data_IF_509208943586
#
_entry.id   IF_509208943586
#
_cell.length_a   1.000
_cell.length_b   1.000
_cell.length_c   1.000
_cell.angle_alpha   90.00
_cell.angle_beta   90.00
_cell.angle_gamma   90.00
#
_symmetry.space_group_name_H-M   'P 1'
#
loop_
_entity.id
_entity.type
_entity.pdbx_description
1 polymer ?
#
# COMPACT_ATOMS: atom_id res chain seq x y z
N UNK A 1 -21.47 30.76 2.01
CA UNK A 1 -20.68 30.51 2.86
C UNK A 1 -19.88 29.21 2.13
N UNK A 2 -19.08 29.11 1.38
CA UNK A 2 -18.56 27.75 1.27
C UNK A 2 -18.18 27.26 2.19
N UNK A 3 -18.18 26.17 2.72
CA UNK A 3 -16.86 25.61 4.00
C UNK A 3 -15.39 25.48 3.32
N UNK A 4 -14.57 26.35 3.96
CA UNK A 4 -12.99 26.35 3.60
C UNK A 4 -12.67 24.72 4.22
N UNK A 5 -13.18 23.67 4.38
CA UNK A 5 -12.32 22.52 5.34
C UNK A 5 -11.73 21.72 4.02
N UNK A 6 -11.46 21.82 2.95
CA UNK A 6 -10.70 21.20 2.41
C UNK A 6 -8.96 21.89 2.11
N UNK A 7 -9.48 23.31 2.05
CA UNK A 7 -7.96 24.21 1.10
C UNK A 7 -6.54 23.71 2.10
N UNK A 8 -6.34 23.24 3.61
CA UNK A 8 -5.64 22.72 4.14
C UNK A 8 -5.24 21.46 3.20
N UNK A 9 -5.98 20.88 2.94
CA UNK A 9 -5.54 19.42 2.44
C UNK A 9 -5.13 19.64 1.10
N UNK A 10 -5.54 20.50 0.03
CA UNK A 10 -5.21 20.95 -1.19
C UNK A 10 -4.05 22.17 -1.14
N UNK A 11 -3.88 22.16 -0.16
CA UNK A 11 -2.38 23.00 0.46
C UNK A 11 -1.17 21.77 -0.36
N UNK A 12 -1.21 21.12 0.56
CA UNK A 12 -0.50 20.22 0.95
C UNK A 12 0.11 19.30 -0.49
N UNK A 13 -0.74 19.39 -1.83
CA UNK A 13 -1.12 18.72 -2.50
C UNK A 13 0.33 19.38 -3.22
N UNK A 14 0.99 19.36 -4.83
CA UNK A 14 1.66 19.96 -5.78
C UNK A 14 0.78 21.32 -6.27
N UNK A 15 1.28 22.25 -6.48
CA UNK A 15 0.98 23.33 -7.01
C UNK A 15 0.28 23.21 -8.31
N UNK A 16 0.65 22.00 -9.22
CA UNK A 16 -0.03 22.02 -10.37
C UNK A 16 -1.53 21.12 -10.32
N UNK A 17 -1.56 20.06 -9.18
CA UNK A 17 -3.16 19.72 -8.96
C UNK A 17 -3.81 20.23 -8.18
N UNK A 18 -3.66 21.44 -7.73
CA UNK A 18 -4.44 22.09 -6.93
C UNK A 18 -5.79 22.67 -7.13
N UNK A 19 -5.43 23.51 -8.46
CA UNK A 19 -6.63 24.08 -9.23
C UNK A 19 -7.24 23.11 -9.84
N UNK A 20 -6.86 21.67 -10.06
CA UNK A 20 -8.12 20.69 -10.59
C UNK A 20 -8.84 20.05 -9.01
N UNK A 21 -8.18 20.10 -8.16
CA UNK A 21 -8.97 19.19 -6.70
C UNK A 21 -10.14 20.37 -6.73
N UNK A 22 -9.80 21.60 -6.56
CA UNK A 22 -10.83 22.48 -6.18
C UNK A 22 -12.04 22.84 -7.48
N UNK A 23 -11.60 22.52 -8.36
CA UNK A 23 -12.58 22.38 -9.55
C UNK A 23 -14.09 21.11 -9.01
N UNK A 24 -12.75 20.06 -9.11
CA UNK A 24 -13.66 18.57 -8.95
C UNK A 24 -14.16 18.59 -7.53
N UNK A 25 -13.44 18.84 -6.49
CA UNK A 25 -14.08 19.10 -5.10
C UNK A 25 -15.80 19.87 -4.92
N UNK A 26 -15.96 20.99 -6.43
CA UNK A 26 -16.90 21.53 -6.51
C UNK A 26 -18.62 21.07 -7.04
N UNK A 27 -17.78 19.55 -7.66
CA UNK A 27 -18.83 18.79 -8.31
C UNK A 27 -19.82 18.44 -7.19
N UNK A 28 -18.57 17.90 -6.09
CA UNK A 28 -19.09 16.47 -4.87
C UNK A 28 -20.25 17.35 -4.76
N UNK A 29 -21.12 16.41 -3.91
CA UNK A 29 -22.34 16.56 -2.99
C UNK A 29 -21.70 16.33 -1.72
N UNK A 30 -22.97 16.87 -0.99
CA UNK A 30 -22.56 16.65 0.73
C UNK A 30 -22.44 15.51 1.22
N UNK A 31 -22.56 14.05 0.49
CA UNK A 31 -22.22 12.96 1.13
C UNK A 31 -20.95 12.29 0.61
N UNK A 32 -20.54 12.59 -0.47
CA UNK A 32 -19.45 12.75 -0.93
C UNK A 32 -18.40 13.20 -0.37
N UNK A 33 -18.70 14.17 -0.36
CA UNK A 33 -17.72 15.68 0.94
C UNK A 33 -17.60 15.20 2.21
N UNK A 34 -18.39 14.37 3.16
CA UNK A 34 -18.36 13.97 4.27
C UNK A 34 -17.29 12.38 3.78
N UNK A 35 -18.14 11.72 3.24
CA UNK A 35 -17.17 10.58 3.11
C UNK A 35 -15.88 10.98 2.65
N UNK A 36 -15.27 11.95 1.96
CA UNK A 36 -14.13 12.67 1.68
C UNK A 36 -13.36 12.24 2.79
N UNK A 37 -14.03 13.71 3.74
CA UNK A 37 -13.18 13.95 4.84
C UNK A 37 -12.84 13.27 5.99
N UNK A 38 -14.02 12.23 5.94
CA UNK A 38 -13.86 11.09 7.14
C UNK A 38 -12.14 10.04 6.44
N UNK A 39 -12.49 9.93 5.27
CA UNK A 39 -11.42 9.31 4.90
C UNK A 39 -10.19 9.64 4.79
N UNK A 40 -9.81 10.98 4.23
CA UNK A 40 -8.58 11.76 4.41
C UNK A 40 -8.25 11.43 5.82
N UNK A 41 -9.28 11.71 6.85
CA UNK A 41 -8.90 11.40 8.18
C UNK A 41 -8.58 9.96 8.87
N UNK A 42 -8.95 9.10 8.25
CA UNK A 42 -8.22 7.58 8.82
C UNK A 42 -7.26 7.56 8.02
N UNK A 43 -7.02 8.03 6.52
CA UNK A 43 -5.62 7.61 6.44
C UNK A 43 -4.46 8.31 7.02
N UNK A 44 -4.39 9.47 7.05
CA UNK A 44 -3.54 10.54 8.12
C UNK A 44 -3.59 9.79 9.30
N UNK A 45 -4.61 9.18 10.24
CA UNK A 45 -3.93 8.18 11.16
C UNK A 45 -3.36 6.95 10.85
N UNK A 46 -3.69 6.67 10.05
CA UNK A 46 -2.96 5.07 9.37
C UNK A 46 -1.07 5.80 9.06
N UNK A 47 -1.72 7.09 9.01
CA UNK A 47 0.10 7.10 8.24
C UNK A 47 0.32 7.29 6.99
N UNK A 48 -0.66 7.67 6.29
CA UNK A 48 -1.01 7.65 4.62
C UNK A 48 -0.35 9.07 4.05
N UNK A 49 1.27 9.44 3.71
CA UNK A 49 1.69 11.01 2.96
C UNK A 49 0.33 11.84 2.11
N UNK A 50 0.37 10.83 1.43
CA UNK A 50 -0.61 11.46 0.34
C UNK A 50 -2.16 10.99 0.21
N UNK A 51 -2.82 11.37 1.62
CA UNK A 51 -4.18 11.09 2.19
C UNK A 51 -5.05 11.77 1.43
N UNK A 52 -5.17 13.07 1.52
CA UNK A 52 -5.95 13.39 0.23
C UNK A 52 -6.15 13.09 -1.03
N UNK A 53 -5.18 13.21 -2.17
CA UNK A 53 -4.69 12.81 -3.35
C UNK A 53 -5.83 10.85 -3.34
N UNK A 54 -5.11 10.57 -2.43
CA UNK A 54 -5.48 9.02 -2.64
C UNK A 54 -7.48 8.74 -1.94
N UNK A 55 -7.67 9.73 -0.86
CA UNK A 55 -8.86 9.39 -0.45
C UNK A 55 -10.05 10.50 -1.73
N UNK A 56 -9.45 11.14 -2.29
CA UNK A 56 -10.19 11.33 -3.52
C UNK A 56 -10.24 10.39 -4.61
N UNK A 57 -9.19 9.57 -5.04
CA UNK A 57 -9.32 8.86 -5.93
C UNK A 57 -10.85 7.97 -5.67
N UNK A 58 -10.57 7.22 -4.27
CA UNK A 58 -11.62 5.99 -4.10
C UNK A 58 -12.83 6.84 -3.73
N UNK A 59 -13.29 8.33 -3.38
CA UNK A 59 -14.58 8.59 -3.22
C UNK A 59 -15.21 8.97 -4.99
N UNK A 60 -14.33 9.55 -5.37
CA UNK A 60 -14.65 9.87 -7.08
C UNK A 60 -14.84 8.32 -8.29
N UNK A 61 -13.85 7.75 -7.83
CA UNK A 61 -13.33 6.75 -8.66
C UNK A 61 -13.74 5.27 -7.98
N UNK A 62 -13.84 4.94 -6.99
CA UNK A 62 -13.84 3.84 -6.37
C UNK A 62 -13.50 3.00 -5.98
N UNK A 63 -11.95 3.14 -6.22
CA UNK A 63 -11.17 2.35 -6.12
C UNK A 63 -10.52 2.29 -4.94
N UNK A 64 -10.29 0.98 -4.11
CA UNK A 64 -9.99 1.12 -2.51
C UNK A 64 -8.75 1.13 -2.04
N UNK A 65 -8.20 2.46 -2.25
CA UNK A 65 -7.13 3.16 -1.75
C UNK A 65 -6.97 3.11 -0.80
N UNK A 66 -7.62 3.32 0.64
CA UNK A 66 -7.39 2.99 1.64
C UNK A 66 -6.74 1.35 2.06
N UNK A 67 -7.20 0.64 1.46
CA UNK A 67 -7.65 -1.01 1.32
C UNK A 67 -5.45 -1.34 1.08
N UNK A 68 -5.54 -0.33 -0.29
CA UNK A 68 -3.90 -0.62 -0.95
C UNK A 68 -3.16 0.38 -0.39
N UNK A 69 -2.94 1.24 0.60
CA UNK A 69 -2.48 1.70 1.54
C UNK A 69 -1.75 0.91 2.52
N UNK A 70 -3.07 0.13 3.49
CA UNK A 70 -2.44 -0.77 4.56
C UNK A 70 -1.90 -1.66 4.11
N UNK A 71 -2.28 -2.36 3.06
CA UNK A 71 -1.38 -3.69 2.89
C UNK A 71 0.10 -3.43 2.25
N UNK A 72 0.23 -2.25 1.53
CA UNK A 72 1.89 -1.86 1.34
C UNK A 72 2.52 -1.37 1.95
N UNK A 73 1.66 -0.85 3.24
CA UNK A 73 2.26 -0.24 4.58
C UNK A 73 3.41 -1.57 5.24
N UNK A 74 2.22 -2.66 5.46
CA UNK A 74 2.68 -3.69 5.85
C UNK A 74 3.60 -4.37 5.15
N UNK A 75 3.61 -4.34 4.02
CA UNK A 75 4.20 -5.03 3.11
C UNK A 75 5.87 -4.68 2.93
N UNK A 76 5.41 -3.08 2.96
CA UNK A 76 6.86 -2.09 3.12
C UNK A 76 7.74 -2.27 4.64
N UNK A 77 6.94 -2.31 5.79
CA UNK A 77 7.77 -2.47 6.91
C UNK A 77 8.22 -3.83 7.29
N UNK A 78 7.49 -5.56 6.52
CA UNK A 78 8.33 -6.52 6.53
C UNK A 78 9.75 -6.49 5.29
N UNK A 79 9.25 -5.75 4.33
CA UNK A 79 10.41 -5.88 3.51
C UNK A 79 11.66 -5.15 4.33
N UNK A 80 11.54 -4.07 4.99
CA UNK A 80 12.97 -3.03 5.58
C UNK A 80 12.70 -3.66 7.01
N UNK A 81 12.53 -4.98 7.69
CA UNK A 81 12.77 -5.27 9.09
C UNK A 81 13.56 -6.37 8.86
N UNK A 82 14.37 -6.05 8.22
CA UNK A 82 15.53 -7.61 8.67
C UNK A 82 15.45 -8.45 9.62
N UNK A 83 15.84 -8.04 10.83
CA UNK A 83 15.59 -8.73 11.96
C UNK A 83 14.58 -9.47 12.28
N UNK A 84 13.34 -9.33 11.98
CA UNK A 84 11.99 -9.35 11.99
C UNK A 84 11.58 -10.50 11.06
N UNK A 85 12.40 -10.28 9.76
CA UNK A 85 12.49 -11.38 9.05
C UNK A 85 13.32 -12.39 8.83
N UNK A 86 14.48 -12.10 9.67
CA UNK A 86 15.70 -13.21 10.31
C UNK A 86 14.93 -14.09 11.08
N UNK A 87 14.00 -13.46 11.93
CA UNK A 87 13.26 -14.39 13.01
C UNK A 87 12.36 -15.15 12.51
N UNK A 88 11.26 -14.49 11.63
CA UNK A 88 10.83 -15.68 10.75
C UNK A 88 11.29 -17.03 10.03
N UNK A 89 12.51 -16.66 9.80
CA UNK A 89 13.00 -17.56 8.16
C UNK A 89 13.64 -18.98 9.44
N UNK A 90 13.74 -18.50 10.70
CA UNK A 90 14.08 -19.77 11.75
C UNK A 90 13.12 -20.65 11.68
N UNK A 91 12.18 -20.59 11.60
CA UNK A 91 10.93 -21.82 11.43
C UNK A 91 11.18 -22.84 10.09
N UNK A 92 11.78 -22.10 8.88
CA UNK A 92 12.36 -22.55 7.87
C UNK A 92 13.88 -23.40 7.93
N UNK A 93 14.43 -22.41 8.13
CA UNK A 93 16.13 -22.88 8.04
C UNK A 93 16.78 -22.56 9.70
N UNK A 94 17.46 -24.17 9.50
CA UNK A 94 18.14 -24.02 10.81
C UNK A 94 19.18 -23.24 10.52
N UNK A 95 19.70 -22.79 11.57
CA UNK A 95 20.96 -21.79 12.03
C UNK A 95 21.24 -20.63 11.10
N UNK A 96 19.68 -20.31 10.64
CA UNK A 96 19.95 -18.50 10.21
C UNK A 96 20.36 -17.90 10.63
N UNK A 97 20.42 -17.79 11.53
CA UNK A 97 21.11 -16.40 12.43
C UNK A 97 23.15 -17.07 12.17
N UNK A 98 23.56 -18.06 12.81
CA UNK A 98 24.89 -18.26 12.00
C UNK A 98 25.35 -17.93 10.97
N UNK A 99 24.44 -17.87 9.83
CA UNK A 99 24.61 -17.93 8.27
C UNK A 99 24.53 -16.18 8.54
N UNK A 100 23.56 -15.46 8.68
CA UNK A 100 23.64 -14.25 8.83
C UNK A 100 24.89 -13.29 9.49
N UNK A 101 25.30 -14.06 10.65
CA UNK A 101 26.36 -13.56 11.32
C UNK A 101 27.90 -13.63 10.57
N UNK A 102 27.79 -15.25 10.09
CA UNK A 102 28.72 -15.25 8.74
C UNK A 102 28.93 -14.47 7.97
N UNK A 103 27.84 -14.34 7.16
CA UNK A 103 27.78 -12.92 5.70
C UNK A 103 28.11 -11.58 6.78
N UNK A 104 27.49 -11.32 7.51
CA UNK A 104 27.21 -10.10 7.73
C UNK A 104 28.93 -9.84 8.25
N UNK A 105 29.94 -10.73 8.71
CA UNK A 105 31.31 -10.87 9.22
C UNK A 105 32.26 -10.75 7.86
N UNK A 106 31.49 -11.57 6.94
CA UNK A 106 32.43 -10.94 5.46
C UNK A 106 32.21 -9.93 4.72
N UNK A 107 31.16 -9.59 4.57
CA UNK A 107 31.05 -8.23 3.85
C UNK A 107 30.78 -7.00 4.26
N UNK A 108 30.17 -7.07 5.85
CA UNK A 108 29.61 -5.64 6.67
C UNK A 108 27.76 -5.74 6.64
N UNK A 109 27.88 -5.72 8.24
CA UNK A 109 26.16 -5.62 8.05
C UNK A 109 25.65 -4.86 7.62
N UNK A 110 25.31 -3.69 7.16
CA UNK A 110 25.14 -3.02 6.33
C UNK A 110 25.13 -3.65 4.42
N UNK A 111 25.80 -3.84 4.18
CA UNK A 111 26.03 -4.73 3.00
C UNK A 111 25.05 -5.74 3.01
N UNK A 112 25.17 -6.81 3.94
CA UNK A 112 23.73 -7.60 3.75
C UNK A 112 22.89 -7.03 4.08
N UNK A 113 22.03 -6.47 5.04
CA UNK A 113 20.39 -5.62 4.97
C UNK A 113 20.42 -5.50 3.95
N UNK A 114 20.94 -4.12 3.33
CA UNK A 114 20.50 -3.67 1.77
C UNK A 114 20.17 -5.02 0.74
N UNK A 115 21.05 -5.96 0.54
CA UNK A 115 20.65 -7.19 -0.11
C UNK A 115 19.83 -8.09 0.25
N UNK A 116 19.44 -7.92 1.65
CA UNK A 116 18.51 -8.80 2.02
C UNK A 116 16.85 -8.04 1.69
N UNK A 117 17.30 -6.67 1.92
CA UNK A 117 16.11 -5.84 1.75
C UNK A 117 15.37 -5.55 0.52
N UNK A 118 16.61 -5.47 -0.54
CA UNK A 118 16.39 -5.46 -1.82
C UNK A 118 16.34 -6.76 -2.55
N UNK A 119 16.67 -7.94 -2.05
CA UNK A 119 16.14 -9.42 -2.57
C UNK A 119 14.58 -9.29 -2.11
N UNK A 120 14.12 -8.69 -0.36
CA UNK A 120 12.49 -9.34 -0.30
C UNK A 120 12.03 -8.27 -1.12
N UNK A 121 11.99 -6.80 -1.41
CA UNK A 121 11.34 -6.03 -2.63
C UNK A 121 11.05 -6.91 -4.13
N UNK A 122 12.21 -7.59 -4.00
CA UNK A 122 12.06 -7.98 -5.66
C UNK A 122 11.10 -9.30 -5.26
N UNK A 123 11.00 -10.17 -4.39
CA UNK A 123 9.92 -11.21 -4.03
C UNK A 123 9.12 -10.65 -3.75
N UNK A 124 8.57 -9.77 -3.13
CA UNK A 124 7.13 -8.88 -2.66
C UNK A 124 6.63 -8.16 -3.86
N UNK A 125 7.46 -7.60 -4.77
CA UNK A 125 7.08 -7.23 -6.03
C UNK A 125 6.10 -8.06 -7.14
N UNK A 126 7.09 -9.56 -7.24
CA UNK A 126 6.36 -10.61 -7.57
C UNK A 126 5.20 -11.32 -7.49
N UNK A 127 5.14 -11.17 -5.73
CA UNK A 127 3.90 -11.59 -5.34
C UNK A 127 2.54 -10.72 -5.38
N UNK A 128 2.95 -9.76 -5.14
CA UNK A 128 2.07 -8.33 -5.72
C UNK A 128 1.43 -8.54 -6.84
N UNK A 129 2.27 -8.52 -8.12
CA UNK A 129 1.79 -8.75 -9.51
C UNK A 129 1.14 -10.35 -9.48
N UNK A 130 1.27 -11.34 -8.89
CA UNK A 130 0.35 -12.71 -8.35
C UNK A 130 -0.66 -12.23 -8.23
N UNK A 131 -1.13 -11.45 -6.99
CA UNK A 131 -2.22 -10.81 -6.67
C UNK A 131 -2.71 -10.17 -7.40
N UNK A 132 -2.68 -9.25 -8.19
CA UNK A 132 -3.47 -8.79 -9.05
C UNK A 132 -3.63 -9.21 -10.04
N UNK A 133 -3.20 -10.23 -10.69
CA UNK A 133 -3.18 -10.77 -12.08
C UNK A 133 -4.15 -11.94 -11.19
N UNK A 134 -4.06 -12.84 -10.30
CA UNK A 134 -4.58 -13.84 -10.13
C UNK A 134 -4.05 -15.19 -10.41
N UNK A 135 -5.03 -15.78 -11.54
CA UNK A 135 -4.48 -17.02 -11.68
C UNK A 135 -3.57 -16.82 -13.28
N UNK A 136 -2.62 -17.03 -13.18
CA UNK A 136 -2.32 -16.71 -14.83
C UNK A 136 -2.04 -17.47 -16.40
N UNK A 137 -2.56 -18.59 -15.52
CA UNK A 137 -3.26 -20.32 -16.38
C UNK A 137 -4.76 -20.46 -16.70
N UNK A 138 -5.53 -19.59 -15.78
CA UNK A 138 -6.76 -19.27 -15.64
C UNK A 138 -7.69 -19.86 -17.16
N UNK A 139 -7.45 -19.29 -18.10
CA UNK A 139 -7.95 -19.93 -19.64
C UNK A 139 -7.81 -21.35 -19.67
N UNK A 140 -6.30 -21.82 -19.26
CA UNK A 140 -6.46 -23.58 -19.30
C UNK A 140 -6.77 -23.94 -17.82
N UNK A 141 -6.70 -23.47 -16.56
CA UNK A 141 -7.54 -24.13 -15.56
C UNK A 141 -9.06 -24.15 -15.16
N UNK A 142 -9.54 -22.88 -15.78
CA UNK A 142 -11.00 -22.76 -15.29
C UNK A 142 -11.53 -21.61 -14.56
N UNK A 143 -10.08 -21.40 -13.59
CA UNK A 143 -10.21 -20.50 -12.78
C UNK A 143 -9.41 -19.55 -11.84
N UNK A 144 -9.54 -18.71 -11.41
CA UNK A 144 -9.11 -17.59 -10.71
C UNK A 144 -9.02 -17.16 -9.49
N UNK A 145 -8.39 -16.10 -8.92
CA UNK A 145 -8.82 -15.96 -7.18
C UNK A 145 -8.26 -13.99 -7.40
N UNK A 146 -9.13 -13.73 -6.41
CA UNK A 146 -8.57 -11.64 -6.43
C UNK A 146 -8.61 -11.86 -4.51
N UNK A 147 -7.90 -10.64 -4.32
CA UNK A 147 -8.02 -10.14 -3.09
C UNK A 147 -9.19 -9.22 -2.68
N UNK A 148 -10.10 -9.48 -1.98
CA UNK A 148 -11.00 -8.93 -1.40
C UNK A 148 -11.29 -8.44 -0.33
N UNK A 149 -11.50 -6.67 0.21
CA UNK A 149 -11.27 -6.33 1.03
C UNK A 149 -12.61 -7.06 2.07
N UNK A 150 -12.24 -6.76 3.71
CA UNK A 150 -13.12 -7.42 4.48
C UNK A 150 -13.45 -5.79 5.18
N UNK A 151 -14.75 -6.14 6.05
CA UNK A 151 -15.38 -4.69 7.31
C UNK A 151 -14.42 -5.67 8.60
N UNK A 152 -14.66 -4.82 9.46
CA UNK A 152 -14.57 -5.16 10.89
C UNK A 152 -14.51 -6.88 11.43
N UNK A 153 -15.50 -7.17 11.11
CA UNK A 153 -15.95 -8.05 11.84
C UNK A 153 -15.52 -9.69 10.55
N UNK A 154 -14.61 -9.04 9.40
CA UNK A 154 -14.11 -10.46 8.80
C UNK A 154 -15.16 -10.67 7.40
N UNK A 155 -16.43 -9.90 7.35
CA UNK A 155 -17.08 -10.11 6.07
C UNK A 155 -16.78 -9.56 4.59
N UNK A 156 -16.83 -10.72 4.01
CA UNK A 156 -16.37 -9.50 3.04
C UNK A 156 -16.92 -8.54 2.44
N UNK A 157 -16.31 -7.29 1.85
CA UNK A 157 -17.59 -6.11 1.35
C UNK A 157 -17.98 -6.74 0.37
N UNK A 158 -16.97 -7.10 -1.13
CA UNK A 158 -17.58 -7.37 -2.17
C UNK A 158 -16.14 -6.69 -3.10
N UNK A 159 -15.96 -5.72 -2.11
CA UNK A 159 -14.58 -4.85 -3.25
C UNK A 159 -13.45 -5.28 -3.36
N UNK A 160 -13.06 -5.72 -4.71
CA UNK A 160 -11.62 -6.28 -5.12
C UNK A 160 -10.35 -5.26 -4.83
N UNK A 161 -9.72 -5.70 -4.07
CA UNK A 161 -8.03 -5.32 -4.17
C UNK A 161 -7.53 -5.22 -5.22
N UNK A 162 -6.94 -4.49 -6.11
CA UNK A 162 -6.41 -4.73 -7.42
C UNK A 162 -5.31 -3.41 -7.37
N UNK A 163 -4.85 -3.24 -8.34
CA UNK A 163 -3.72 -2.29 -8.90
C UNK A 163 -2.83 -1.74 -7.92
N UNK A 164 -2.10 -2.68 -7.05
CA UNK A 164 -1.10 -2.91 -5.90
C UNK A 164 -0.03 -2.45 -6.22
N UNK A 165 0.67 -3.45 -7.86
CA UNK A 165 1.74 -3.30 -8.17
C UNK A 165 2.17 -1.73 -8.91
N UNK A 166 1.20 -1.22 -9.27
CA UNK A 166 0.95 0.41 -9.69
C UNK A 166 1.68 1.16 -8.62
N UNK A 167 0.97 0.98 -7.43
CA UNK A 167 1.39 1.86 -6.13
C UNK A 167 2.74 1.63 -5.64
N UNK A 168 3.48 0.26 -5.50
CA UNK A 168 4.45 -0.20 -5.09
C UNK A 168 5.35 0.20 -5.47
N UNK A 169 5.72 0.35 -6.89
CA UNK A 169 6.78 1.17 -7.38
C UNK A 169 7.01 2.59 -7.25
N UNK A 170 6.23 3.10 -6.53
CA UNK A 170 6.13 4.48 -6.15
C UNK A 170 5.59 4.73 -4.17
N UNK A 171 5.60 3.61 -3.82
CA UNK A 171 5.40 3.76 -2.13
C UNK A 171 6.74 3.98 -1.70
N UNK A 172 8.12 3.57 -2.23
CA UNK A 172 9.27 3.88 -1.69
C UNK A 172 9.62 5.80 -1.46
N UNK A 173 9.23 6.31 -2.26
CA UNK A 173 9.13 7.92 -2.41
C UNK A 173 8.13 8.08 -1.85
N UNK A 174 7.22 7.81 -1.54
CA UNK A 174 5.79 8.39 -0.16
C UNK A 174 6.52 8.65 0.62
#
# INVERSE_FOLDING_TARGET
MCDNDFDKYIAAEADGSQAYYRRELAKLDAKNKQELKCLVEKMNNAGCPASFSWAFSEVTEGIPQFARYLILKELHRSITDVEEGLSCAEDFTEDIESLYQTAAGAVGEDHIKRLLTAYAKGIVGTLISLIDDGNLDRDRDGISWSLIQTDAEGTPTGQIIEGLHEDFAEFDKM
#
